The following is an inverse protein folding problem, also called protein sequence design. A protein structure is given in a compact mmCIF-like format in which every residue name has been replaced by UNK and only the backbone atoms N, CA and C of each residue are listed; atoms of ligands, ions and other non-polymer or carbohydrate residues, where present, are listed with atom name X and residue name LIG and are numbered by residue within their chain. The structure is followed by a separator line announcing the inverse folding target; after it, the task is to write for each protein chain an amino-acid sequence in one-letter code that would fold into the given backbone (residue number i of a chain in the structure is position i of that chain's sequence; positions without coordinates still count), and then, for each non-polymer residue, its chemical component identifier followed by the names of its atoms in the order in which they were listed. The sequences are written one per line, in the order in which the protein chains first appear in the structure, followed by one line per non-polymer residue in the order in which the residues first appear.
data_IF_304448857513
#
_entry.id   IF_304448857513
#
_cell.length_a   1.000
_cell.length_b   1.000
_cell.length_c   1.000
_cell.angle_alpha   90.00
_cell.angle_beta   90.00
_cell.angle_gamma   90.00
#
_symmetry.space_group_name_H-M   'P 1'
#
loop_
_entity.id
_entity.type
_entity.pdbx_description
1 polymer ?
#
# COMPACT_ATOMS: atom_id res chain seq x y z
N UNK A 1 21.49 -60.39 -71.45
CA UNK A 1 20.24 -59.20 -71.09
C UNK A 1 20.44 -59.01 -69.78
N UNK A 2 21.05 -58.08 -69.20
CA UNK A 2 21.02 -57.84 -67.54
C UNK A 2 20.64 -56.73 -67.02
N UNK A 3 19.76 -56.59 -66.74
CA UNK A 3 18.77 -55.31 -66.40
C UNK A 3 19.12 -55.19 -65.09
N UNK A 4 20.08 -53.82 -64.96
CA UNK A 4 20.38 -53.51 -62.91
C UNK A 4 19.49 -52.41 -62.94
N UNK A 5 18.75 -52.82 -61.63
CA UNK A 5 17.84 -51.84 -61.07
C UNK A 5 18.51 -51.19 -60.35
N UNK A 6 18.57 -49.37 -60.00
CA UNK A 6 18.98 -48.53 -58.98
C UNK A 6 18.09 -48.27 -58.05
N UNK A 7 18.31 -48.56 -56.67
CA UNK A 7 17.71 -48.27 -55.72
C UNK A 7 18.15 -46.76 -54.99
N UNK A 8 17.29 -45.48 -55.66
CA UNK A 8 17.25 -44.43 -55.17
C UNK A 8 17.16 -44.55 -53.33
N UNK A 9 17.61 -44.32 -52.40
CA UNK A 9 17.19 -43.96 -50.91
C UNK A 9 16.93 -42.68 -50.97
N UNK A 10 16.08 -42.01 -50.60
CA UNK A 10 15.46 -40.89 -50.22
C UNK A 10 15.25 -40.36 -48.90
N UNK A 11 16.42 -40.04 -48.22
CA UNK A 11 16.79 -39.59 -46.94
C UNK A 11 16.06 -38.27 -46.89
N UNK A 12 14.95 -38.81 -45.89
CA UNK A 12 13.72 -38.01 -45.22
C UNK A 12 14.83 -37.12 -44.05
N UNK A 13 15.28 -36.29 -44.54
CA UNK A 13 15.45 -34.96 -43.40
C UNK A 13 14.21 -34.75 -42.32
N UNK A 14 14.24 -35.21 -41.55
CA UNK A 14 13.19 -34.44 -40.55
C UNK A 14 13.99 -33.24 -39.84
N UNK A 15 13.39 -32.33 -40.04
CA UNK A 15 13.93 -31.02 -39.92
C UNK A 15 13.01 -30.49 -38.93
N UNK A 16 13.65 -30.86 -37.13
CA UNK A 16 12.83 -30.29 -36.09
C UNK A 16 13.14 -29.13 -36.20
N UNK A 17 11.60 -28.28 -36.33
CA UNK A 17 11.20 -26.92 -36.32
C UNK A 17 11.05 -26.74 -34.95
N UNK A 18 12.01 -25.93 -34.18
CA UNK A 18 12.09 -25.11 -32.98
C UNK A 18 10.94 -24.36 -33.39
N UNK A 19 9.80 -24.36 -33.17
CA UNK A 19 8.62 -23.21 -32.78
C UNK A 19 9.11 -22.34 -31.72
N UNK A 20 9.15 -21.22 -31.63
CA UNK A 20 9.65 -20.71 -30.49
C UNK A 20 8.45 -21.05 -29.70
N UNK A 21 8.67 -20.90 -28.15
CA UNK A 21 7.68 -21.16 -27.23
C UNK A 21 7.61 -20.01 -27.26
N UNK A 22 6.36 -19.70 -27.78
CA UNK A 22 5.44 -17.95 -27.13
C UNK A 22 5.25 -18.22 -25.58
N UNK A 23 6.18 -17.85 -25.03
CA UNK A 23 5.78 -17.77 -23.32
C UNK A 23 4.51 -16.61 -23.09
N UNK A 24 3.78 -17.29 -22.51
CA UNK A 24 1.78 -16.12 -22.42
C UNK A 24 2.74 -14.92 -21.70
N UNK A 25 1.97 -14.02 -21.81
CA UNK A 25 2.31 -12.22 -21.24
C UNK A 25 2.33 -12.57 -19.73
N UNK A 26 2.65 -12.36 -18.83
CA UNK A 26 2.62 -12.04 -17.48
C UNK A 26 0.89 -11.33 -17.05
N UNK A 27 -0.17 -11.40 -16.50
CA UNK A 27 -1.00 -10.66 -16.57
C UNK A 27 -0.96 -10.02 -14.83
N UNK A 28 -0.56 -8.71 -14.50
CA UNK A 28 -0.88 -8.33 -13.03
C UNK A 28 -2.28 -7.57 -13.00
N UNK A 29 -3.33 -8.31 -12.41
CA UNK A 29 -4.43 -7.82 -12.24
C UNK A 29 -4.30 -6.32 -11.04
N UNK A 30 -5.11 -5.54 -10.93
CA UNK A 30 -4.97 -4.53 -10.27
C UNK A 30 -6.63 -3.92 -9.89
N UNK A 31 -6.67 -3.27 -8.64
CA UNK A 31 -7.74 -3.45 -7.98
C UNK A 31 -7.69 -2.20 -7.13
N UNK A 32 -8.51 -0.74 -7.14
CA UNK A 32 -7.87 0.18 -6.45
C UNK A 32 -8.89 1.20 -6.52
N UNK A 33 -9.19 2.35 -5.45
CA UNK A 33 -10.46 2.70 -5.31
C UNK A 33 -10.01 4.16 -6.26
N UNK A 34 -9.91 4.56 -7.10
CA UNK A 34 -9.59 5.73 -7.87
C UNK A 34 -10.84 6.25 -8.17
N UNK A 35 -12.30 6.06 -7.21
CA UNK A 35 -13.27 6.56 -6.76
C UNK A 35 -14.20 6.57 -6.03
N UNK A 36 -14.74 7.53 -5.78
CA UNK A 36 -15.59 6.93 -3.73
C UNK A 36 -14.65 8.02 -2.99
N UNK A 37 -15.03 7.79 -1.88
CA UNK A 37 -14.41 8.30 -0.61
C UNK A 37 -13.00 8.46 -0.70
N UNK A 38 -12.33 7.46 -1.21
CA UNK A 38 -10.93 6.79 -1.10
C UNK A 38 -10.05 7.09 -2.37
N UNK A 39 -10.57 8.13 -3.79
CA UNK A 39 -10.38 8.71 -4.67
C UNK A 39 -9.17 8.99 -4.52
N UNK A 40 -8.53 10.13 -3.70
CA UNK A 40 -7.10 10.72 -3.18
C UNK A 40 -6.31 9.90 -3.00
N UNK A 41 -6.47 8.56 -2.61
CA UNK A 41 -5.44 7.56 -2.38
C UNK A 41 -5.20 6.91 -4.01
N UNK A 42 -6.50 6.45 -4.52
CA UNK A 42 -6.62 5.45 -5.55
C UNK A 42 -5.83 5.92 -6.71
N UNK A 43 -6.34 7.26 -7.17
CA UNK A 43 -5.90 8.50 -8.03
C UNK A 43 -4.32 8.26 -8.77
N UNK A 44 -3.47 8.56 -7.24
CA UNK A 44 -2.08 8.92 -7.61
C UNK A 44 -1.54 7.14 -7.79
N UNK A 45 -1.87 6.04 -6.89
CA UNK A 45 -1.71 4.62 -7.35
C UNK A 45 -1.95 4.30 -8.83
N UNK A 46 -3.09 4.84 -9.33
CA UNK A 46 -3.90 4.63 -11.00
C UNK A 46 -2.69 4.79 -11.73
N UNK A 47 -2.09 6.46 -11.25
CA UNK A 47 -1.30 6.96 -12.25
C UNK A 47 0.27 6.52 -11.79
N UNK A 48 0.47 5.93 -10.93
CA UNK A 48 2.08 5.60 -11.04
C UNK A 48 1.66 3.98 -11.68
N UNK A 49 0.81 3.48 -11.63
CA UNK A 49 0.67 2.40 -12.43
C UNK A 49 1.01 2.36 -14.06
N UNK A 50 0.34 3.28 -14.41
CA UNK A 50 0.63 3.87 -15.84
C UNK A 50 1.99 4.65 -16.21
N UNK A 51 2.67 4.76 -15.50
CA UNK A 51 4.27 5.24 -15.29
C UNK A 51 5.21 3.41 -15.91
N UNK A 52 4.68 2.44 -15.09
CA UNK A 52 5.30 1.20 -14.63
C UNK A 52 5.77 0.48 -16.48
N UNK A 53 7.00 -0.05 -16.26
CA UNK A 53 7.49 -1.11 -17.65
C UNK A 53 6.31 -1.90 -17.90
N UNK A 54 6.06 -2.50 -19.57
CA UNK A 54 5.62 -3.68 -19.57
C UNK A 54 6.75 -4.19 -20.10
N UNK A 55 7.60 -4.44 -19.23
CA UNK A 55 8.40 -6.12 -19.54
C UNK A 55 8.99 -5.74 -18.12
N UNK A 56 9.03 -6.90 -17.33
CA UNK A 56 9.90 -7.39 -16.31
C UNK A 56 10.66 -8.72 -16.67
N UNK A 57 11.96 -9.13 -16.82
CA UNK A 57 12.84 -10.28 -16.61
C UNK A 57 12.63 -10.65 -17.94
N UNK A 58 12.25 -9.74 -19.21
CA UNK A 58 12.56 -10.13 -20.60
C UNK A 58 10.55 -10.41 -21.40
N UNK A 59 10.57 -10.41 -19.84
CA UNK A 59 8.80 -11.05 -20.54
C UNK A 59 7.86 -9.74 -20.56
N UNK A 60 6.83 -9.99 -21.35
CA UNK A 60 5.89 -8.70 -21.66
C UNK A 60 5.04 -8.63 -20.19
N UNK A 61 4.41 -7.65 -19.81
CA UNK A 61 3.42 -7.42 -18.82
C UNK A 61 1.78 -7.15 -19.56
N UNK A 62 1.49 -7.40 -18.81
CA UNK A 62 -0.38 -7.10 -18.85
C UNK A 62 -0.66 -6.41 -17.93
N UNK A 63 -0.93 -5.21 -17.51
CA UNK A 63 -1.46 -3.96 -16.56
C UNK A 63 -3.09 -4.47 -16.52
N UNK A 64 -3.80 -4.70 -15.63
CA UNK A 64 -5.16 -4.74 -16.03
C UNK A 64 -5.72 -4.20 -14.31
N UNK A 65 -6.14 -2.74 -14.77
CA UNK A 65 -6.56 -1.68 -13.47
C UNK A 65 -8.18 -1.99 -13.56
N UNK A 66 -8.79 -2.10 -12.48
CA UNK A 66 -10.38 -1.96 -12.38
C UNK A 66 -10.33 -1.43 -11.12
N UNK A 67 -11.48 -0.17 -11.05
CA UNK A 67 -12.10 0.60 -10.38
C UNK A 67 -12.83 -0.05 -9.46
N UNK A 68 -12.74 -0.15 -7.97
CA UNK A 68 -13.32 -0.64 -7.11
C UNK A 68 -14.20 0.51 -6.03
N UNK A 69 -13.90 1.84 -6.62
CA UNK A 69 -14.79 2.92 -5.97
C UNK A 69 -14.87 2.97 -4.84
N UNK A 70 -13.96 2.54 -3.80
CA UNK A 70 -13.75 2.42 -2.34
C UNK A 70 -15.04 1.10 -2.17
N UNK A 71 -15.17 0.93 -2.35
CA UNK A 71 -16.79 -0.63 -2.48
C UNK A 71 -16.03 -2.06 -2.26
N UNK A 72 -16.46 -2.55 -1.11
CA UNK A 72 -15.58 -3.72 -0.63
C UNK A 72 -16.48 -4.81 -1.85
N UNK A 73 -17.63 -5.05 -1.95
CA UNK A 73 -18.59 -5.72 -2.89
C UNK A 73 -17.82 -6.00 -4.08
N UNK A 74 -17.63 -4.26 -4.87
CA UNK A 74 -16.67 -4.17 -6.14
C UNK A 74 -15.30 -4.41 -6.27
N UNK A 75 -14.63 -4.46 -4.99
CA UNK A 75 -12.97 -5.29 -5.22
C UNK A 75 -13.12 -6.68 -4.85
N UNK A 76 -13.97 -7.01 -4.25
CA UNK A 76 -14.22 -8.52 -4.90
C UNK A 76 -14.41 -9.19 -5.33
N UNK A 77 -15.54 -8.74 -6.50
CA UNK A 77 -16.47 -8.45 -7.77
C UNK A 77 -15.17 -8.36 -8.63
N UNK A 78 -14.02 -7.59 -8.93
CA UNK A 78 -13.23 -6.93 -9.43
C UNK A 78 -12.05 -8.07 -9.62
N UNK A 79 -11.51 -8.11 -7.77
CA UNK A 79 -10.23 -9.71 -7.77
C UNK A 79 -10.83 -11.15 -8.22
N UNK A 80 -12.18 -11.39 -8.09
CA UNK A 80 -12.54 -12.48 -8.82
C UNK A 80 -12.68 -12.86 -10.80
N UNK A 81 -12.93 -11.59 -11.11
CA UNK A 81 -12.77 -11.41 -12.31
C UNK A 81 -11.76 -11.48 -12.68
N UNK A 82 -10.15 -10.61 -12.54
CA UNK A 82 -9.17 -10.68 -12.83
C UNK A 82 -8.40 -12.16 -12.48
N UNK A 83 -9.14 -12.60 -11.61
CA UNK A 83 -8.80 -13.93 -11.51
C UNK A 83 -9.03 -15.19 -12.87
N UNK A 84 -10.23 -15.19 -12.39
CA UNK A 84 -11.24 -16.30 -13.20
C UNK A 84 -11.41 -15.71 -15.06
N UNK A 85 -11.29 -14.43 -14.92
CA UNK A 85 -11.73 -14.32 -16.50
C UNK A 85 -10.11 -13.64 -17.28
N UNK A 86 -9.18 -13.02 -16.20
CA UNK A 86 -8.43 -11.81 -16.93
C UNK A 86 -7.23 -13.41 -16.63
N UNK A 87 -7.23 -13.87 -16.17
CA UNK A 87 -6.11 -15.20 -15.65
C UNK A 87 -4.89 -14.40 -14.86
N UNK A 88 -5.29 -13.36 -13.96
CA UNK A 88 -4.29 -12.77 -13.43
C UNK A 88 -3.30 -13.99 -12.64
N UNK A 89 -1.33 -13.60 -12.82
CA UNK A 89 -0.67 -14.21 -12.43
C UNK A 89 -0.52 -13.58 -10.65
N UNK A 90 -0.70 -12.15 -10.36
CA UNK A 90 -0.77 -11.76 -9.72
C UNK A 90 -2.01 -10.65 -9.22
N UNK A 91 -2.18 -10.60 -8.08
CA UNK A 91 -3.28 -9.11 -7.67
C UNK A 91 -2.38 -7.66 -7.01
N UNK A 92 -2.25 -6.67 -7.38
CA UNK A 92 -1.81 -5.40 -6.60
C UNK A 92 -3.24 -4.85 -6.17
N UNK A 93 -3.12 -4.68 -4.89
CA UNK A 93 -4.52 -3.89 -4.67
C UNK A 93 -5.16 -4.42 -3.19
N UNK A 94 -6.12 -3.51 -2.22
CA UNK A 94 -6.82 -2.60 -3.00
C UNK A 94 -6.29 -1.68 -2.02
N UNK A 95 -6.41 -0.21 -2.38
CA UNK A 95 -6.16 0.56 -1.78
C UNK A 95 -6.79 1.20 -0.27
N UNK A 96 -8.14 0.28 0.46
CA UNK A 96 -8.41 0.34 1.57
C UNK A 96 -8.17 -0.65 2.16
N UNK A 97 -8.16 -0.71 3.83
CA UNK A 97 -8.03 -1.89 4.44
C UNK A 97 -9.07 -2.61 4.38
N UNK A 98 -10.73 -2.78 4.22
CA UNK A 98 -12.14 -3.24 3.98
C UNK A 98 -11.73 -4.10 2.99
N UNK A 99 -11.50 -3.43 1.73
CA UNK A 99 -11.44 -4.19 0.51
C UNK A 99 -10.22 -4.78 0.63
N UNK A 100 -8.82 -4.59 0.72
CA UNK A 100 -7.92 -5.73 0.92
C UNK A 100 -8.47 -6.89 1.10
N UNK A 101 -9.22 -6.41 2.95
CA UNK A 101 -9.23 -8.01 3.45
C UNK A 101 -10.46 -9.01 3.28
N UNK A 102 -11.13 -7.95 2.36
CA UNK A 102 -12.31 -9.25 1.70
C UNK A 102 -11.87 -9.71 0.33
N UNK A 103 -10.32 -9.48 0.23
CA UNK A 103 -10.04 -10.52 -0.82
C UNK A 103 -9.11 -11.49 -0.47
N UNK A 104 -8.63 -11.22 0.89
CA UNK A 104 -7.32 -12.44 1.23
C UNK A 104 -8.03 -13.59 0.47
N UNK A 105 -9.22 -14.06 0.93
CA UNK A 105 -9.96 -15.50 1.14
C UNK A 105 -10.31 -15.71 -0.82
N UNK A 106 -10.19 -14.78 -1.03
CA UNK A 106 -10.18 -15.24 -2.36
C UNK A 106 -9.28 -15.71 -3.02
N UNK A 107 -8.02 -14.81 -3.04
CA UNK A 107 -6.93 -14.85 -3.50
C UNK A 107 -5.84 -15.94 -2.66
N UNK A 108 -6.17 -16.42 -1.58
CA UNK A 108 -6.12 -17.70 -0.95
C UNK A 108 -6.25 -19.21 -1.38
N UNK A 109 -7.67 -18.70 -1.47
CA UNK A 109 -8.19 -20.12 -2.45
C UNK A 109 -7.78 -20.34 -4.01
N UNK A 110 -7.79 -19.10 -4.59
CA UNK A 110 -7.52 -19.18 -6.32
C UNK A 110 -5.49 -19.56 -5.92
N UNK A 111 -4.73 -19.94 -4.75
CA UNK A 111 -3.46 -20.03 -4.94
C UNK A 111 -2.50 -18.69 -6.10
N UNK A 112 -3.16 -17.33 -5.67
CA UNK A 112 -2.83 -16.02 -6.97
C UNK A 112 -2.30 -15.37 -5.44
N UNK A 113 -0.79 -15.08 -5.68
CA UNK A 113 -0.69 -13.96 -5.27
C UNK A 113 -0.73 -12.57 -4.77
N UNK A 114 -1.37 -11.60 -3.72
CA UNK A 114 -1.53 -10.25 -3.66
C UNK A 114 -0.77 -9.60 -2.94
N UNK A 115 0.15 -8.45 -3.27
CA UNK A 115 0.20 -7.60 -3.42
C UNK A 115 -0.64 -6.50 -2.60
N UNK A 116 -1.26 -6.30 -1.21
CA UNK A 116 -2.02 -5.43 -1.00
C UNK A 116 -1.06 -3.27 -0.46
N UNK A 117 -2.24 -2.29 -1.06
CA UNK A 117 -1.45 -0.91 -0.60
C UNK A 117 -2.13 -0.62 0.28
N UNK A 118 -3.35 -1.28 1.14
CA UNK A 118 -3.39 -1.20 2.75
C UNK A 118 -3.13 -1.47 3.51
N UNK A 119 -3.17 -0.33 4.84
CA UNK A 119 -2.05 -0.31 5.82
C UNK A 119 -2.30 -1.49 6.97
N UNK A 120 -3.30 -1.99 6.89
CA UNK A 120 -3.79 -2.63 8.63
C UNK A 120 -2.97 -4.08 7.86
N UNK A 121 -2.54 -4.42 9.81
CA UNK A 121 -1.17 -5.10 10.17
C UNK A 121 -2.29 -6.20 9.67
N UNK A 122 -3.56 -6.95 9.77
CA UNK A 122 -4.48 -8.19 9.95
C UNK A 122 -4.44 -8.14 8.03
N UNK A 123 -4.09 -7.57 7.66
CA UNK A 123 -4.13 -7.88 6.33
C UNK A 123 -3.07 -9.29 5.69
N UNK A 124 -2.09 -8.89 6.74
CA UNK A 124 -0.57 -10.08 6.56
C UNK A 124 -0.41 -11.02 7.85
N UNK A 125 -1.44 -11.16 8.66
CA UNK A 125 -1.36 -11.85 9.87
C UNK A 125 -0.82 -13.07 9.64
N UNK A 126 0.18 -13.58 10.41
CA UNK A 126 0.66 -15.28 10.33
C UNK A 126 -0.42 -15.90 11.10
N UNK A 127 -1.16 -15.36 11.96
CA UNK A 127 -2.00 -16.33 12.27
C UNK A 127 -3.63 -16.87 11.56
N UNK A 128 -3.59 -16.25 10.53
CA UNK A 128 -4.79 -16.55 9.53
C UNK A 128 -3.19 -17.39 8.81
N UNK A 129 -3.76 -19.00 8.15
CA UNK A 129 -3.32 -19.37 7.07
C UNK A 129 -3.64 -18.96 5.83
N UNK A 130 -4.33 -18.41 5.97
CA UNK A 130 -4.64 -17.55 4.15
C UNK A 130 -3.85 -16.47 3.57
N UNK A 131 -3.39 -15.95 4.53
CA UNK A 131 -2.44 -14.50 4.52
C UNK A 131 -1.04 -15.13 3.78
N UNK A 132 -0.55 -16.10 3.75
CA UNK A 132 0.39 -16.79 3.00
C UNK A 132 0.26 -16.60 1.38
N UNK A 133 -0.72 -15.94 1.16
CA UNK A 133 -0.69 -15.53 -0.03
C UNK A 133 -0.83 -13.97 -0.18
N UNK A 134 -0.12 -13.36 0.51
CA UNK A 134 -0.67 -12.16 0.75
C UNK A 134 0.43 -11.32 1.21
N UNK A 135 0.51 -10.31 0.47
CA UNK A 135 1.74 -9.31 1.19
C UNK A 135 1.14 -8.01 0.96
N UNK A 136 2.51 -7.31 1.54
CA UNK A 136 1.61 -5.64 1.00
C UNK A 136 2.88 -4.85 1.81
N UNK A 137 3.19 -3.58 0.67
CA UNK A 137 4.03 -2.93 0.64
C UNK A 137 3.71 -1.41 2.20
N UNK A 138 2.21 -0.72 2.32
CA UNK A 138 2.40 0.11 3.35
C UNK A 138 3.36 -0.45 5.04
N UNK A 139 2.90 0.42 5.44
CA UNK A 139 3.43 0.25 6.87
C UNK A 139 2.97 -0.64 7.59
N UNK A 140 2.90 -1.41 8.18
CA UNK A 140 1.70 -1.83 9.46
C UNK A 140 1.55 -0.58 9.95
N UNK A 141 0.19 -0.49 10.41
CA UNK A 141 -0.45 0.56 11.36
C UNK A 141 0.34 0.25 12.96
N UNK A 142 0.32 -1.14 13.03
CA UNK A 142 1.21 -1.41 14.19
C UNK A 142 2.30 -0.29 14.34
N UNK A 143 3.08 -0.29 13.63
CA UNK A 143 4.73 0.38 13.77
C UNK A 143 4.39 1.32 13.73
N UNK A 144 3.64 2.02 12.94
CA UNK A 144 3.07 3.36 12.80
C UNK A 144 2.48 4.14 14.33
N UNK A 145 1.89 3.39 15.17
CA UNK A 145 0.82 4.00 16.39
C UNK A 145 1.78 3.91 16.89
N UNK A 146 3.30 2.76 17.52
CA UNK A 146 4.35 2.67 17.89
C UNK A 146 5.19 4.24 17.89
N UNK A 147 5.15 4.43 16.87
CA UNK A 147 5.71 5.90 16.64
C UNK A 147 5.63 7.29 17.16
N UNK A 148 4.10 7.12 16.54
CA UNK A 148 2.75 8.05 17.41
C UNK A 148 2.88 8.24 18.69
N UNK A 149 2.53 6.96 19.60
CA UNK A 149 3.04 7.01 21.34
C UNK A 149 4.01 7.46 21.71
N UNK A 150 5.48 6.96 20.93
CA UNK A 150 6.72 7.20 21.26
C UNK A 150 6.20 8.61 20.90
N UNK A 151 6.33 9.37 19.98
CA UNK A 151 6.71 10.75 19.56
C UNK A 151 5.88 11.68 21.16
N UNK A 152 4.57 11.20 21.11
CA UNK A 152 3.79 12.06 21.77
C UNK A 152 4.30 11.56 23.44
N UNK A 153 4.87 10.27 24.07
CA UNK A 153 5.31 10.32 25.15
C UNK A 153 6.74 11.44 25.43
N UNK A 154 7.69 11.39 24.18
CA UNK A 154 8.71 12.20 23.77
C UNK A 154 7.85 13.77 24.84
N UNK A 155 7.07 14.23 23.85
CA UNK A 155 6.08 15.77 23.99
C UNK A 155 5.29 15.93 25.66
N UNK A 156 5.34 14.92 26.16
CA UNK A 156 4.84 15.52 27.42
C UNK A 156 2.97 15.00 27.57
N UNK A 157 2.71 14.38 26.77
CA UNK A 157 2.04 13.72 26.37
C UNK A 157 0.83 12.67 27.30
N UNK A 158 0.32 12.84 28.15
CA UNK A 158 -0.14 11.68 29.33
C UNK A 158 -1.52 11.21 28.86
N UNK A 159 -2.73 12.03 28.26
CA UNK A 159 -3.89 11.55 27.78
C UNK A 159 -3.94 11.75 25.99
N UNK A 160 -4.88 10.59 25.26
CA UNK A 160 -5.32 10.37 24.42
C UNK A 160 -6.61 10.39 23.96
N UNK A 161 -7.19 11.68 23.15
CA UNK A 161 -8.60 10.92 22.52
C UNK A 161 -8.63 10.45 21.23
N UNK A 162 -9.14 9.63 20.84
CA UNK A 162 -9.00 9.14 19.26
C UNK A 162 -10.53 9.39 18.50
N UNK A 163 -10.65 9.83 17.41
CA UNK A 163 -11.64 9.47 16.43
C UNK A 163 -11.19 9.10 14.94
N UNK A 164 -12.03 7.86 14.82
CA UNK A 164 -11.42 7.20 13.57
C UNK A 164 -12.48 6.28 12.84
N UNK A 165 -12.56 6.11 11.61
CA UNK A 165 -13.45 5.58 11.07
C UNK A 165 -14.29 4.28 11.47
N UNK A 166 -15.37 4.57 10.97
CA UNK A 166 -16.54 2.93 11.60
C UNK A 166 -16.46 2.07 10.46
N UNK A 167 -14.85 1.55 10.13
CA UNK A 167 -14.81 0.33 9.35
C UNK A 167 -13.70 -0.39 9.60
N UNK A 168 -13.17 -1.41 9.16
CA UNK A 168 -11.77 -2.32 9.55
C UNK A 168 -10.38 -1.51 9.53
N UNK A 169 -10.33 -0.24 9.33
CA UNK A 169 -8.77 0.36 9.34
C UNK A 169 -9.05 1.17 10.75
N UNK A 170 -10.06 2.00 11.16
CA UNK A 170 -10.64 2.75 12.16
C UNK A 170 -10.23 1.93 13.46
N UNK A 171 -11.35 0.69 13.41
CA UNK A 171 -10.95 -0.13 14.12
C UNK A 171 -9.44 -0.81 14.31
N UNK A 172 -8.47 -0.97 13.48
CA UNK A 172 -7.45 -1.93 13.43
C UNK A 172 -6.15 -0.42 14.35
N UNK A 173 -6.51 1.05 13.81
CA UNK A 173 -6.12 1.78 14.25
C UNK A 173 -6.18 1.88 15.91
N UNK A 174 -7.57 2.40 15.86
CA UNK A 174 -7.89 2.10 17.57
C UNK A 174 -7.56 1.10 18.24
N UNK A 175 -7.52 -0.18 17.88
CA UNK A 175 -6.47 -1.02 18.27
C UNK A 175 -4.96 -0.85 18.86
N UNK A 176 -4.54 -0.97 17.83
CA UNK A 176 -3.05 -0.30 17.80
C UNK A 176 -2.36 0.82 18.57
N UNK A 177 -3.38 2.03 18.73
CA UNK A 177 -3.19 2.93 19.32
C UNK A 177 -3.12 2.27 20.78
N UNK A 178 -4.71 1.63 20.85
CA UNK A 178 -4.54 1.62 22.74
C UNK A 178 -3.44 0.52 23.23
N UNK A 179 -3.09 -0.29 22.45
CA UNK A 179 -1.72 -1.11 22.40
C UNK A 179 -0.40 -0.21 22.84
N UNK A 180 -0.29 0.48 22.25
CA UNK A 180 1.21 1.44 22.05
C UNK A 180 0.87 2.51 23.01
N UNK A 181 -0.30 2.81 23.40
CA UNK A 181 -0.39 4.02 24.48
C UNK A 181 -0.29 3.44 25.69
N UNK A 182 -0.46 2.13 26.25
CA UNK A 182 -0.69 1.36 27.35
C UNK A 182 0.91 0.80 27.41
N UNK A 183 1.89 0.58 26.41
CA UNK A 183 3.27 0.77 25.92
C UNK A 183 3.99 1.47 26.82
N UNK A 184 3.23 2.85 26.30
CA UNK A 184 4.31 4.30 26.52
C UNK A 184 3.95 4.93 28.05
N UNK A 185 2.73 4.21 28.37
CA UNK A 185 2.22 5.50 30.09
C UNK A 185 0.96 6.02 29.80
N UNK A 186 1.05 6.20 28.54
CA UNK A 186 -0.53 6.90 27.94
C UNK A 186 -1.67 6.32 27.83
N UNK A 187 -2.66 7.30 28.36
CA UNK A 187 -4.24 6.78 28.89
C UNK A 187 -4.81 7.52 27.46
N UNK A 188 -5.51 6.28 26.98
CA UNK A 188 -6.64 6.79 26.05
C UNK A 188 -8.37 7.06 26.89
N UNK A 189 -8.38 8.32 27.12
CA UNK A 189 -9.35 8.96 27.62
C UNK A 189 -11.13 8.49 27.19
N UNK A 190 -10.88 9.02 25.58
CA UNK A 190 -11.99 9.03 24.82
C UNK A 190 -11.83 8.24 23.69
N UNK A 191 -12.89 7.84 23.26
CA UNK A 191 -12.96 7.33 21.61
C UNK A 191 -14.40 7.74 20.72
N UNK A 192 -14.31 7.79 19.68
CA UNK A 192 -15.16 8.15 18.46
C UNK A 192 -15.13 7.91 17.37
N UNK A 193 -16.12 7.43 16.76
CA UNK A 193 -16.18 6.94 15.00
C UNK A 193 -16.95 8.06 14.48
N UNK A 194 -16.97 7.92 12.88
CA UNK A 194 -17.76 8.80 12.11
C UNK A 194 -16.94 7.71 10.40
N UNK A 195 -18.40 8.00 9.55
CA UNK A 195 -17.93 7.51 8.56
C UNK A 195 -17.06 7.60 7.65
N UNK A 196 -16.65 7.27 6.40
CA UNK A 196 -15.98 7.80 5.28
C UNK A 196 -16.92 8.81 4.64
N UNK A 197 -17.83 8.83 4.35
CA UNK A 197 -19.01 9.76 3.87
C UNK A 197 -19.36 10.91 4.65
N UNK A 198 -19.28 11.13 5.99
CA UNK A 198 -20.09 11.91 7.01
C UNK A 198 -19.37 13.26 6.87
N UNK A 199 -20.37 14.58 6.44
CA UNK A 199 -20.46 15.40 6.23
C UNK A 199 -19.75 16.24 7.65
N UNK A 200 -20.27 16.23 8.57
CA UNK A 200 -20.69 16.19 10.01
C UNK A 200 -20.05 15.33 11.09
N UNK A 201 -18.68 15.96 12.09
CA UNK A 201 -18.38 15.39 13.10
C UNK A 201 -18.80 15.79 14.24
N UNK A 202 -19.29 16.56 14.90
CA UNK A 202 -19.59 17.56 15.15
C UNK A 202 -19.63 17.13 17.18
N UNK A 203 -20.72 16.42 16.73
CA UNK A 203 -21.04 15.52 17.85
C UNK A 203 -20.27 14.46 18.66
N UNK A 204 -18.94 13.79 17.97
CA UNK A 204 -17.89 13.37 18.31
C UNK A 204 -17.24 13.91 18.82
N UNK A 205 -16.61 15.26 18.28
CA UNK A 205 -15.78 16.20 18.47
C UNK A 205 -16.19 16.64 19.65
N UNK A 206 -17.57 17.04 20.12
CA UNK A 206 -17.95 17.72 21.30
C UNK A 206 -17.54 16.76 22.35
N UNK A 207 -17.79 15.99 22.57
CA UNK A 207 -17.32 14.62 23.52
C UNK A 207 -16.16 14.46 23.61
N UNK A 208 -14.76 14.71 22.60
CA UNK A 208 -14.09 14.55 22.92
C UNK A 208 -13.12 15.18 23.54
N UNK A 209 -13.46 16.56 22.73
CA UNK A 209 -13.31 17.88 23.32
C UNK A 209 -13.39 18.43 25.02
N UNK A 210 -14.50 17.76 25.56
CA UNK A 210 -15.62 17.57 26.78
C UNK A 210 -14.56 16.60 27.71
N UNK A 211 -13.70 15.39 26.98
CA UNK A 211 -12.77 14.72 28.36
C UNK A 211 -11.38 15.08 28.06
N UNK A 212 -11.47 16.30 27.25
CA UNK A 212 -10.01 16.99 27.70
C UNK A 212 -8.84 16.58 27.24
N UNK A 213 -8.29 15.39 26.16
CA UNK A 213 -6.88 15.17 26.64
C UNK A 213 -5.87 16.01 25.90
N UNK A 214 -4.94 15.97 26.42
CA UNK A 214 -3.81 16.47 25.58
C UNK A 214 -3.45 16.20 24.01
N UNK A 215 -3.77 15.09 23.77
CA UNK A 215 -3.40 14.67 22.26
C UNK A 215 -4.82 14.18 21.61
N UNK A 216 -5.25 14.49 20.23
CA UNK A 216 -6.20 13.75 19.60
C UNK A 216 -5.65 13.21 18.39
N UNK A 217 -5.97 11.43 18.33
CA UNK A 217 -5.33 10.83 16.99
C UNK A 217 -6.46 10.68 16.17
N UNK A 218 -6.05 11.43 14.91
CA UNK A 218 -7.59 10.85 13.94
C UNK A 218 -7.19 9.94 12.96
N UNK A 219 -7.94 8.48 13.17
CA UNK A 219 -7.45 7.05 13.13
C UNK A 219 -8.38 7.10 11.24
N UNK A 220 -8.03 8.11 10.27
CA UNK A 220 -8.69 8.17 9.06
C UNK A 220 -7.48 8.40 7.82
N UNK A 221 -8.23 8.20 6.58
CA UNK A 221 -7.12 8.28 5.09
C UNK A 221 -7.84 9.12 3.70
N UNK A 222 -7.19 10.10 3.41
CA UNK A 222 -7.70 10.71 2.63
C UNK A 222 -8.20 11.50 2.77
N UNK A 223 -9.33 12.65 1.95
CA UNK A 223 -9.68 14.04 2.64
C UNK A 223 -10.98 13.99 3.15
N UNK A 224 -11.38 12.74 3.74
CA UNK A 224 -12.27 12.87 4.77
C UNK A 224 -11.82 12.92 6.07
N UNK A 225 -10.10 12.34 6.11
CA UNK A 225 -9.06 13.06 7.36
C UNK A 225 -9.19 14.43 7.67
N UNK A 226 -9.38 15.11 6.97
CA UNK A 226 -9.81 16.56 7.06
C UNK A 226 -11.15 17.12 8.11
N UNK A 227 -11.91 16.55 7.74
CA UNK A 227 -13.40 16.59 8.68
C UNK A 227 -13.61 16.53 10.32
N UNK A 228 -12.93 15.65 10.82
CA UNK A 228 -12.54 15.73 12.38
C UNK A 228 -11.58 16.98 12.58
N UNK A 229 -10.51 17.41 11.74
CA UNK A 229 -9.05 18.44 11.72
C UNK A 229 -9.85 19.77 12.17
N UNK A 230 -10.67 20.01 10.66
CA UNK A 230 -11.41 20.85 10.71
C UNK A 230 -12.09 21.46 12.34
N UNK A 231 -12.81 20.60 12.76
CA UNK A 231 -13.98 20.66 13.62
C UNK A 231 -13.52 20.69 15.02
N UNK A 232 -12.00 20.43 14.89
CA UNK A 232 -11.50 20.05 16.33
C UNK A 232 -11.10 21.70 16.36
N UNK A 233 -10.42 22.17 15.19
CA UNK A 233 -9.61 23.57 15.25
C UNK A 233 -11.09 24.58 15.41
N UNK A 234 -12.23 24.46 14.68
CA UNK A 234 -13.16 25.56 14.86
C UNK A 234 -13.84 25.57 16.67
N UNK A 235 -13.68 24.41 17.17
CA UNK A 235 -13.34 24.10 18.59
C UNK A 235 -12.54 24.90 19.63
N UNK A 236 -11.25 25.32 18.70
CA UNK A 236 -10.68 25.78 19.86
C UNK A 236 -9.95 24.57 20.61
N UNK A 237 -10.01 23.20 19.92
CA UNK A 237 -9.22 22.71 20.54
C UNK A 237 -7.56 22.89 20.88
N UNK A 238 -6.68 22.81 22.18
CA UNK A 238 -5.89 23.49 22.48
C UNK A 238 -4.57 22.62 22.48
N UNK A 239 -4.90 20.85 22.24
CA UNK A 239 -4.17 19.55 23.04
C UNK A 239 -3.71 19.78 21.05
N UNK A 240 -2.68 18.55 20.87
CA UNK A 240 -2.26 18.60 19.99
C UNK A 240 -2.61 17.27 18.61
N UNK A 241 -2.68 17.36 17.81
CA UNK A 241 -3.67 16.65 16.84
C UNK A 241 -2.51 15.97 15.94
N UNK A 242 -2.63 15.00 16.36
CA UNK A 242 -2.08 13.57 15.27
C UNK A 242 -2.88 13.19 14.29
N UNK A 243 -2.37 12.60 12.83
CA UNK A 243 -3.17 12.17 11.88
C UNK A 243 -2.27 10.76 11.94
N UNK A 244 -3.04 9.54 11.16
CA UNK A 244 -2.21 8.60 10.08
C UNK A 244 -1.31 9.05 9.53
N UNK A 245 -0.51 7.93 9.07
CA UNK A 245 0.48 8.25 6.99
C UNK A 245 -1.08 8.45 6.11
N UNK A 246 -2.50 7.71 6.75
CA UNK A 246 -3.10 7.38 5.63
C UNK A 246 -4.07 9.23 5.04
N UNK A 247 -3.44 10.18 5.40
CA UNK A 247 -3.40 11.65 4.92
C UNK A 247 -2.42 12.56 4.34
N UNK A 248 -1.60 11.41 3.86
CA UNK A 248 -0.16 12.14 3.68
C UNK A 248 -0.77 12.46 1.92
N UNK A 249 -1.28 13.22 1.53
CA UNK A 249 -1.35 13.50 0.06
C UNK A 249 -1.83 14.86 -0.08
N UNK A 250 -1.56 15.78 -1.17
CA UNK A 250 -1.24 17.37 -1.47
C UNK A 250 -2.97 17.43 -1.50
N UNK A 251 -3.84 16.33 -1.95
CA UNK A 251 -5.54 17.00 -1.63
C UNK A 251 -6.31 16.96 -0.05
N UNK A 252 -5.56 16.34 0.84
CA UNK A 252 -5.72 16.28 1.64
C UNK A 252 -5.12 18.12 2.51
N UNK A 253 -4.26 18.32 2.33
CA UNK A 253 -3.66 19.50 2.52
C UNK A 253 -4.14 20.45 1.99
N UNK A 254 -4.91 20.46 0.72
CA UNK A 254 -5.89 21.54 0.02
C UNK A 254 -6.96 21.52 0.65
N UNK A 255 -7.57 20.63 0.89
CA UNK A 255 -8.95 20.44 1.87
C UNK A 255 -8.97 21.04 3.65
N UNK A 256 -7.89 20.31 4.01
CA UNK A 256 -7.66 20.97 5.17
C UNK A 256 -6.89 22.53 5.25
N UNK A 257 -6.25 22.63 4.50
CA UNK A 257 -6.17 24.47 4.58
C UNK A 257 -5.27 24.40 5.42
N UNK A 258 -5.68 25.71 6.19
CA UNK A 258 -4.46 26.63 7.24
C UNK A 258 -5.28 25.78 8.79
N UNK A 259 -6.64 25.00 8.70
CA UNK A 259 -6.20 24.09 9.42
C UNK A 259 -5.36 22.72 10.15
N UNK A 260 -4.86 22.48 8.97
CA UNK A 260 -3.49 21.40 9.33
C UNK A 260 -2.14 21.79 9.75
N UNK A 261 -1.90 23.15 9.92
CA UNK A 261 -0.71 23.92 10.38
C UNK A 261 -0.73 22.95 11.82
N UNK A 262 0.91 22.43 11.93
CA UNK A 262 0.95 22.03 13.29
C UNK A 262 0.51 20.35 13.33
N UNK A 263 0.20 19.99 12.76
CA UNK A 263 -0.26 18.66 12.74
C UNK A 263 0.32 17.88 12.55
N UNK A 264 0.64 16.14 13.47
CA UNK A 264 1.66 15.34 13.71
C UNK A 264 1.14 14.20 12.76
N UNK A 265 1.74 13.70 11.74
CA UNK A 265 2.02 12.44 11.48
C UNK A 265 3.43 11.33 11.18
N UNK A 266 3.17 9.97 11.78
CA UNK A 266 3.97 9.36 10.54
C UNK A 266 3.64 8.95 9.54
N UNK A 267 5.11 9.19 8.68
CA UNK A 267 4.92 8.31 6.94
C UNK A 267 6.22 8.21 6.99
N UNK A 268 5.70 6.96 5.45
CA UNK A 268 7.44 6.50 4.91
C UNK A 268 8.12 7.43 4.33
N UNK A 269 9.36 7.64 4.89
CA UNK A 269 10.70 8.50 4.22
C UNK A 269 10.43 9.05 3.04
N UNK A 270 9.60 8.73 1.99
CA UNK A 270 9.81 9.12 0.23
C UNK A 270 9.23 10.84 0.46
N UNK A 271 8.11 11.07 1.13
CA UNK A 271 7.72 12.45 1.09
C UNK A 271 8.54 13.54 1.39
N UNK A 272 9.60 13.01 1.91
CA UNK A 272 10.73 14.49 2.83
C UNK A 272 11.68 13.82 2.31
N UNK A 273 12.70 13.19 1.12
CA UNK A 273 13.15 12.49 0.31
C UNK A 273 14.62 13.06 0.80
N UNK A 274 14.29 14.79 0.34
CA UNK A 274 15.03 16.00 0.05
C UNK A 274 15.32 16.41 1.31
N UNK A 275 14.75 16.06 2.98
CA UNK A 275 15.63 16.17 4.13
C UNK A 275 15.69 15.28 4.90
N UNK A 276 16.02 13.92 3.92
CA UNK A 276 16.49 13.22 4.47
C UNK A 276 18.45 13.25 4.33
N UNK A 277 19.23 12.46 5.20
CA UNK A 277 20.67 12.16 5.04
C UNK A 277 20.76 11.67 3.69
N UNK A 278 21.96 11.85 2.60
CA UNK A 278 22.23 11.26 2.33
C UNK A 278 22.87 9.07 2.47
N UNK A 279 23.41 9.38 3.43
CA UNK A 279 23.03 7.52 3.51
C UNK A 279 21.77 6.85 3.91
N UNK A 280 20.77 7.72 3.63
CA UNK A 280 19.25 7.21 3.61
C UNK A 280 18.88 5.96 2.84
N UNK A 281 19.07 4.89 2.26
CA UNK A 281 18.76 3.78 1.35
C UNK A 281 17.39 4.67 0.30
N UNK A 282 16.14 4.64 1.21
CA UNK A 282 15.60 4.95 0.48
C UNK A 282 15.70 6.40 -1.08
N UNK A 283 16.45 7.28 -0.23
CA UNK A 283 16.58 8.61 -1.02
C UNK A 283 16.80 8.57 -2.34
N UNK A 284 17.36 7.65 -3.07
CA UNK A 284 17.93 7.44 -4.36
C UNK A 284 16.50 7.00 -5.08
N UNK A 285 16.18 5.92 -4.52
CA UNK A 285 14.80 5.08 -5.12
C UNK A 285 13.39 5.93 -4.90
N UNK A 286 13.43 6.37 -3.92
CA UNK A 286 12.33 8.06 -3.86
C UNK A 286 12.43 8.90 -4.48
N UNK A 287 13.55 9.84 -5.23
CA UNK A 287 14.29 10.11 -6.14
C UNK A 287 13.98 9.91 -7.60
N UNK A 288 14.43 8.66 -7.95
CA UNK A 288 14.03 7.89 -9.03
C UNK A 288 12.56 8.13 -9.71
N UNK A 289 11.77 7.87 -8.45
CA UNK A 289 10.26 7.55 -8.66
C UNK A 289 9.84 8.90 -9.01
N UNK A 290 10.14 9.83 -7.87
CA UNK A 290 9.38 11.39 -7.96
C UNK A 290 9.87 12.00 -8.84
N UNK A 291 10.75 11.78 -9.53
CA UNK A 291 11.37 12.73 -10.77
C UNK A 291 10.57 12.05 -11.94
N UNK A 292 10.14 10.82 -12.08
CA UNK A 292 9.22 10.52 -13.18
C UNK A 292 7.51 10.58 -13.01
N UNK A 293 7.55 10.86 -11.96
CA UNK A 293 5.72 10.72 -11.37
C UNK A 293 5.57 12.51 -11.63
N UNK A 294 6.43 13.46 -10.70
CA UNK A 294 6.02 14.69 -10.96
C UNK A 294 6.40 15.50 -12.49
N UNK A 295 7.18 14.62 -13.21
CA UNK A 295 7.68 14.94 -15.01
C UNK A 295 6.19 15.04 -15.71
N UNK A 296 5.27 14.04 -15.14
CA UNK A 296 4.11 13.60 -15.79
C UNK A 296 2.99 14.64 -15.16
N UNK A 297 2.78 14.34 -13.93
CA UNK A 297 1.65 14.27 -13.18
C UNK A 297 1.87 16.31 -12.41
N UNK A 298 3.07 16.99 -12.83
CA UNK A 298 2.98 18.44 -12.10
C UNK A 298 4.42 18.21 -10.81
N UNK A 299 4.83 19.03 -10.55
CA UNK A 299 5.33 18.93 -9.50
C UNK A 299 4.97 19.33 -8.17
N UNK A 300 4.79 18.98 -7.39
CA UNK A 300 4.89 18.39 -5.81
C UNK A 300 3.25 18.00 -5.76
N UNK A 301 3.06 16.87 -6.82
CA UNK A 301 2.02 15.88 -6.84
C UNK A 301 2.69 15.21 -6.27
N UNK A 302 3.52 14.27 -6.07
CA UNK A 302 3.62 12.62 -5.23
C UNK A 302 2.92 13.04 -4.09
N UNK A 303 2.76 11.28 -4.24
CA UNK A 303 2.22 11.05 -2.63
C UNK A 303 2.29 9.78 -2.37
N UNK A 304 1.99 9.57 -1.04
CA UNK A 304 2.57 8.24 -0.52
C UNK A 304 1.75 7.21 -0.82
N UNK A 305 0.68 7.37 -1.31
CA UNK A 305 -0.08 5.90 -1.99
C UNK A 305 0.44 6.00 -3.65
N UNK A 306 1.01 6.88 -4.82
CA UNK A 306 1.63 6.31 -5.63
C UNK A 306 2.76 5.82 -5.32
N UNK A 307 3.85 6.09 -4.48
CA UNK A 307 4.77 5.45 -4.07
C UNK A 307 4.20 3.96 -3.32
N UNK A 308 3.30 3.89 -2.76
CA UNK A 308 3.08 2.33 -2.56
C UNK A 308 3.06 1.42 -3.76
N UNK A 309 2.16 2.09 -4.71
CA UNK A 309 1.81 1.40 -6.02
C UNK A 309 3.70 1.36 -6.52
N UNK A 310 4.29 2.13 -6.80
CA UNK A 310 5.86 1.54 -6.75
C UNK A 310 6.31 0.60 -6.00
N UNK A 311 6.16 0.55 -5.07
CA UNK A 311 6.73 -0.38 -3.83
C UNK A 311 6.36 -1.75 -4.46
N UNK A 312 5.02 -1.77 -4.95
CA UNK A 312 4.51 -2.99 -5.43
C UNK A 312 5.17 -3.65 -6.46
N UNK A 313 5.54 -2.65 -7.57
CA UNK A 313 6.08 -2.58 -8.50
C UNK A 313 7.80 -3.24 -8.21
N UNK A 314 8.39 -2.17 -7.50
CA UNK A 314 9.50 -3.30 -6.95
C UNK A 314 9.40 -3.95 -6.50
N UNK A 315 8.77 -5.00 -6.12
CA UNK A 315 8.61 -5.96 -5.19
C UNK A 315 8.40 -7.39 -6.26
N UNK A 316 7.70 -6.79 -7.32
CA UNK A 316 7.06 -7.92 -8.58
C UNK A 316 8.69 -7.72 -9.28
N UNK A 317 9.50 -6.52 -10.02
CA UNK A 317 10.42 -6.75 -10.33
C UNK A 317 11.62 -7.63 -10.29
N UNK A 318 11.43 -7.61 -8.89
CA UNK A 318 12.75 -8.76 -8.42
C UNK A 318 12.12 -10.01 -8.33
N UNK A 319 10.73 -10.17 -8.18
CA UNK A 319 10.02 -11.34 -7.84
C UNK A 319 9.90 -12.41 -9.33
N UNK A 320 9.77 -11.81 -9.95
CA UNK A 320 9.35 -11.84 -11.26
C UNK A 320 10.54 -12.87 -11.84
N UNK A 321 11.56 -12.74 -12.07
CA UNK A 321 12.33 -13.36 -12.55
C UNK A 321 13.10 -14.12 -12.31
N UNK A 322 12.80 -14.22 -10.58
CA UNK A 322 12.89 -15.47 -9.88
C UNK A 322 11.56 -16.43 -10.16
N UNK A 323 10.75 -16.52 -10.17
CA UNK A 323 9.64 -17.63 -10.73
C UNK A 323 9.92 -17.74 -12.04
N UNK A 324 10.04 -16.73 -13.31
CA UNK A 324 10.18 -17.40 -13.90
C UNK A 324 11.35 -18.56 -14.33
N UNK A 325 11.96 -18.61 -13.67
CA UNK A 325 13.42 -19.78 -13.59
C UNK A 325 12.60 -21.75 -13.38
N UNK A 326 11.28 -20.95 -12.44
CA UNK A 326 11.34 -22.51 -12.20
C UNK A 326 9.57 -22.53 -12.76
N UNK A 327 9.11 -21.58 -13.16
CA UNK A 327 7.49 -21.86 -13.69
C UNK A 327 7.30 -21.52 -14.86
N UNK A 328 6.39 -21.51 -15.83
CA UNK A 328 5.84 -20.51 -17.14
C UNK A 328 4.64 -19.62 -16.73
N UNK A 329 4.35 -18.24 -16.57
CA UNK A 329 3.47 -17.41 -16.56
C UNK A 329 2.05 -18.02 -16.92
N UNK A 330 1.01 -17.58 -15.96
CA UNK A 330 -0.27 -18.30 -16.15
C UNK A 330 -0.77 -19.83 -15.95
N UNK A 331 0.34 -20.76 -14.78
CA UNK A 331 -0.10 -21.22 -14.34
C UNK A 331 0.09 -21.46 -12.71
N UNK A 332 -0.16 -22.80 -12.39
CA UNK A 332 0.08 -22.56 -10.21
C UNK A 332 1.17 -23.07 -10.31
N UNK A 333 1.69 -23.21 -10.58
CA UNK A 333 3.62 -23.16 -10.69
C UNK A 333 3.63 -22.29 -10.40
N UNK A 334 3.69 -21.45 -11.59
CA UNK A 334 4.69 -20.13 -11.49
C UNK A 334 4.23 -19.29 -9.98
N UNK A 335 2.28 -18.82 -9.91
CA UNK A 335 1.86 -18.17 -8.99
C UNK A 335 2.95 -18.85 -7.43
N UNK A 336 2.65 -20.60 -7.47
CA UNK A 336 3.84 -21.07 -6.12
C UNK A 336 5.39 -20.00 -5.99
N UNK A 337 5.62 -20.47 -7.34
CA UNK A 337 6.82 -19.73 -7.18
C UNK A 337 7.31 -18.34 -6.91
N UNK A 338 6.46 -17.32 -7.34
CA UNK A 338 6.45 -16.06 -7.26
C UNK A 338 5.92 -15.63 -6.08
N UNK A 339 4.84 -16.32 -5.27
CA UNK A 339 4.92 -16.10 -3.79
C UNK A 339 5.88 -16.75 -2.88
N UNK A 340 6.88 -17.56 -3.40
CA UNK A 340 7.86 -18.35 -2.73
C UNK A 340 9.27 -17.26 -2.48
N UNK A 341 9.05 -16.49 -3.83
CA UNK A 341 9.59 -15.42 -4.58
C UNK A 341 9.94 -14.00 -3.95
N UNK A 342 8.47 -13.49 -3.49
CA UNK A 342 8.19 -12.52 -2.74
C UNK A 342 8.75 -13.03 -1.12
N UNK A 343 8.35 -14.06 -0.77
CA UNK A 343 8.89 -14.43 0.63
C UNK A 343 10.45 -14.03 1.34
N UNK A 344 11.41 -13.94 -0.15
CA UNK A 344 12.68 -13.94 -0.43
C UNK A 344 12.93 -12.60 -0.51
N UNK A 345 11.92 -11.32 -0.78
CA UNK A 345 12.29 -9.96 -1.15
C UNK A 345 13.50 -9.43 -0.21
N UNK A 346 14.92 -8.93 -0.42
CA UNK A 346 15.18 -8.22 0.05
C UNK A 346 15.55 -7.40 -0.88
N UNK A 347 15.04 -5.65 -0.57
CA UNK A 347 15.02 -4.35 -1.49
C UNK A 347 14.66 -3.35 -1.39
N UNK A 348 14.69 -2.22 -1.75
CA UNK A 348 15.23 -1.06 -1.33
C UNK A 348 14.00 -0.41 -2.07
N UNK A 349 13.07 -0.05 -1.35
CA UNK A 349 11.50 0.55 -1.90
C UNK A 349 11.49 2.23 -1.46
N UNK A 350 10.33 2.78 -2.39
CA UNK A 350 10.39 4.29 -1.50
C UNK A 350 10.15 4.78 -0.14
N UNK A 351 9.67 3.59 0.39
CA UNK A 351 8.62 3.76 2.27
C UNK A 351 9.80 2.78 3.08
N UNK A 352 10.86 2.28 2.56
CA UNK A 352 11.48 1.57 3.13
C UNK A 352 12.47 0.55 2.60
N UNK A 353 13.45 -0.26 3.53
CA UNK A 353 14.15 -1.69 2.99
C UNK A 353 12.76 -3.01 3.70
N UNK A 354 12.77 -3.57 2.09
CA UNK A 354 11.75 -4.42 2.68
C UNK A 354 12.06 -5.82 2.50
N UNK A 355 12.57 -6.63 4.12
CA UNK A 355 12.94 -7.53 4.10
C UNK A 355 11.73 -9.10 4.43
N UNK A 356 11.39 -9.32 3.52
CA UNK A 356 10.12 -10.52 3.51
C UNK A 356 10.49 -11.74 4.22
N UNK A 357 10.08 -12.16 4.44
CA UNK A 357 10.21 -13.61 5.40
C UNK A 357 8.67 -14.23 4.87
N UNK A 358 8.48 -15.74 5.34
CA UNK A 358 7.04 -16.36 5.72
C UNK A 358 6.12 -16.04 6.48
N UNK A 359 7.14 -15.60 7.48
CA UNK A 359 6.28 -14.69 8.87
C UNK A 359 6.26 -13.59 9.05
N UNK A 360 6.70 -12.41 7.90
CA UNK A 360 6.09 -11.11 7.25
C UNK A 360 6.43 -10.44 6.63
N UNK A 361 4.91 -10.76 5.69
CA UNK A 361 4.71 -10.40 4.21
C UNK A 361 4.81 -8.53 4.28
N UNK A 362 5.18 -8.17 5.43
CA UNK A 362 5.19 -6.66 5.24
C UNK A 362 6.82 -5.96 5.35
N UNK A 363 7.29 -7.01 5.99
CA UNK A 363 8.94 -6.56 5.51
C UNK A 363 9.40 -4.99 5.87
N UNK A 364 8.98 -4.48 6.49
CA UNK A 364 9.50 -3.11 6.71
C UNK A 364 8.90 -3.40 8.57
N UNK A 365 10.57 -2.05 8.57
CA UNK A 365 11.11 -1.90 10.24
C UNK A 365 10.90 -0.29 10.46
N UNK A 366 11.20 0.04 11.62
CA UNK A 366 11.32 1.54 12.10
C UNK A 366 12.49 2.19 11.30
N UNK A 367 12.96 1.70 10.24
CA UNK A 367 14.13 2.34 9.27
C UNK A 367 12.67 3.23 8.35
N UNK A 368 11.43 2.60 7.99
CA UNK A 368 10.80 2.81 7.16
C UNK A 368 9.40 3.78 8.03
N UNK A 369 9.94 4.81 8.79
CA UNK A 369 8.96 5.30 9.53
C UNK A 369 9.85 6.58 10.18
N UNK A 370 9.24 7.97 9.27
CA UNK A 370 9.80 9.25 9.95
C UNK A 370 8.25 10.39 10.43
N UNK A 371 8.46 10.88 11.49
CA UNK A 371 7.40 11.68 12.19
C UNK A 371 7.79 13.40 11.36
N UNK A 372 6.63 13.54 11.12
CA UNK A 372 6.63 14.80 10.23
C UNK A 372 5.24 16.01 10.88
N UNK A 373 5.49 17.08 10.24
CA UNK A 373 4.49 18.22 10.87
C UNK A 373 3.86 18.79 9.18
N UNK A 374 2.90 19.31 9.41
CA UNK A 374 2.19 19.99 8.48
C UNK A 374 2.79 21.34 8.78
N UNK A 375 3.53 22.41 7.97
CA UNK A 375 3.84 23.69 8.12
C UNK A 375 3.62 24.45 7.49
N UNK A 376 2.68 25.47 6.91
CA UNK A 376 2.03 26.70 5.71
C UNK A 376 2.38 25.62 4.39
N UNK A 377 1.53 24.32 4.98
CA UNK A 377 0.92 23.27 3.66
C UNK A 377 2.23 22.51 3.11
N UNK A 378 2.95 22.53 3.42
CA UNK A 378 3.95 21.51 3.57
C UNK A 378 4.35 20.58 4.20
N UNK A 379 4.67 19.37 4.33
CA UNK A 379 5.81 18.41 4.78
C UNK A 379 6.40 18.73 5.21
N UNK A 380 7.05 18.29 6.20
CA UNK A 380 8.14 18.74 7.09
C UNK A 380 8.46 17.90 8.65
N UNK A 381 10.03 17.24 8.32
CA UNK A 381 10.76 16.38 9.30
C UNK A 381 10.09 17.11 10.74
N UNK A 382 9.22 16.49 11.45
CA UNK A 382 9.00 16.82 13.20
C UNK A 382 10.13 16.64 13.67
N UNK A 383 10.72 17.86 14.28
CA UNK A 383 11.73 17.97 15.43
C UNK A 383 11.46 17.49 17.11
#
# INVERSE_FOLDING_TARGET
MSRSIRSAIAAFALGAAFAPVAFADITIGVTLSATGPAASLGIPEKNTIELLPHTIGGEKIKWIVLDDGSDTTRAVTNTRKLISEDNADVIVGSTVTPNSLAMVDIVADAQVPMVSMAASARIVDPANPKTKWVFKVPQNDSLMADAIAKHMKAHGVKTLGYIGFNDAYGESWLAEIKRAAAANGLQVVADEKYNRNDTSVTGQVLKLVAANPDAILIGASGTPGATPQKELVARHYKGKIYQTHGVANPDFLRVCGADCDGTLLPIGPMLVFEQLPESNPVKKVAAKYITQYEAKYGKDSRTTFGGHAYDSFVLLEHAIPVALKAAQPGTKEFRAALRDALEKADVVGTHGVFVMTPQNHNGLDERAVVMITIDNGKWMLAK
#
